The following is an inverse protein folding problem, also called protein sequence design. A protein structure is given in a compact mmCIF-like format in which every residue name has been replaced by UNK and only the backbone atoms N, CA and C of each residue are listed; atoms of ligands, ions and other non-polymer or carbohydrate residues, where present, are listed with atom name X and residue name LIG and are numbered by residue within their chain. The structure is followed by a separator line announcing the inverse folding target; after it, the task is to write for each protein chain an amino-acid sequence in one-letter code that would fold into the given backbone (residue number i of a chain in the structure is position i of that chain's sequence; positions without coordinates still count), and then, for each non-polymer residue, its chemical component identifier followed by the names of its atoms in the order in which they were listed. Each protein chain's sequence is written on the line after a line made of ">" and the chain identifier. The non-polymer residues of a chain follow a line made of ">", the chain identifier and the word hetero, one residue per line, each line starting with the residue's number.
data_IF_846996640017
#
_entry.id   IF_846996640017
#
_cell.length_a   1.000
_cell.length_b   1.000
_cell.length_c   1.000
_cell.angle_alpha   90.00
_cell.angle_beta   90.00
_cell.angle_gamma   90.00
#
_symmetry.space_group_name_H-M   'P 1'
#
loop_
_entity.id
_entity.type
_entity.pdbx_description
1 polymer ?
2 non-polymer ?
3 non-polymer ?
4 non-polymer ?
5 water ?
#
# COMPACT_ATOMS: atom_id res chain seq x y z
N UNK A 1 25.32 8.00 -6.04
CA UNK A 1 25.46 7.51 -7.44
C UNK A 1 24.06 7.25 -8.01
N UNK A 2 23.25 8.32 -8.14
CA UNK A 2 21.82 8.37 -8.57
C UNK A 2 20.92 8.09 -7.36
N UNK A 3 19.92 8.94 -7.04
CA UNK A 3 19.02 8.71 -5.86
C UNK A 3 18.16 7.48 -6.17
N UNK A 4 17.87 6.61 -5.20
CA UNK A 4 16.94 5.47 -5.40
C UNK A 4 15.50 5.92 -5.12
N UNK A 5 14.61 5.41 -5.93
CA UNK A 5 13.18 5.76 -5.90
C UNK A 5 12.42 4.46 -6.00
N UNK A 6 11.75 4.10 -4.93
CA UNK A 6 10.96 2.85 -4.90
C UNK A 6 9.46 3.21 -4.83
N UNK A 7 8.68 2.54 -5.63
CA UNK A 7 7.20 2.63 -5.63
C UNK A 7 6.64 1.49 -4.80
N UNK A 8 5.72 1.82 -3.92
CA UNK A 8 4.94 0.89 -3.11
C UNK A 8 3.47 0.94 -3.49
N UNK A 9 3.04 0.08 -4.43
CA UNK A 9 1.70 0.12 -4.99
C UNK A 9 0.76 -0.76 -4.21
N UNK A 10 -0.52 -0.39 -4.19
CA UNK A 10 -1.52 -1.00 -3.31
C UNK A 10 -2.87 -0.29 -3.50
N UNK A 11 -3.95 -0.92 -3.05
CA UNK A 11 -5.27 -0.28 -2.93
C UNK A 11 -5.30 0.53 -1.64
N UNK A 12 -4.58 0.13 -0.58
CA UNK A 12 -4.56 0.84 0.73
C UNK A 12 -5.99 1.25 1.09
N UNK A 13 -6.81 0.23 1.33
CA UNK A 13 -8.28 0.33 1.46
C UNK A 13 -8.78 -0.34 2.71
N UNK A 14 -8.51 0.16 3.90
CA UNK A 14 -7.62 1.28 4.13
C UNK A 14 -6.21 0.87 4.50
N UNK A 15 -5.35 1.85 4.64
CA UNK A 15 -3.99 1.63 5.15
C UNK A 15 -4.12 0.99 6.54
N UNK A 16 -3.24 0.03 6.84
CA UNK A 16 -3.14 -0.65 8.15
C UNK A 16 -1.78 -0.40 8.80
N UNK A 17 -1.67 -0.80 10.04
CA UNK A 17 -0.38 -0.75 10.77
C UNK A 17 0.70 -1.57 10.07
N UNK A 18 0.32 -2.61 9.34
CA UNK A 18 1.30 -3.38 8.57
C UNK A 18 1.84 -2.57 7.43
N UNK A 19 1.03 -1.88 6.66
CA UNK A 19 1.56 -1.03 5.59
C UNK A 19 2.46 0.07 6.17
N UNK A 20 2.10 0.59 7.32
CA UNK A 20 2.87 1.71 7.93
C UNK A 20 4.28 1.18 8.24
N UNK A 21 4.35 0.00 8.80
CA UNK A 21 5.64 -0.66 9.17
C UNK A 21 6.47 -0.87 7.92
N UNK A 22 5.87 -1.37 6.86
CA UNK A 22 6.59 -1.59 5.61
C UNK A 22 7.13 -0.28 5.07
N UNK A 23 6.30 0.76 5.01
CA UNK A 23 6.76 2.03 4.37
C UNK A 23 7.89 2.61 5.22
N UNK A 24 7.76 2.56 6.54
CA UNK A 24 8.82 3.10 7.44
C UNK A 24 10.14 2.34 7.21
N UNK A 25 10.11 1.00 7.15
CA UNK A 25 11.29 0.16 6.83
C UNK A 25 11.85 0.54 5.47
N UNK A 26 11.01 0.72 4.45
CA UNK A 26 11.53 1.08 3.12
C UNK A 26 12.16 2.48 3.13
N UNK A 27 11.58 3.41 3.87
CA UNK A 27 12.06 4.82 3.83
C UNK A 27 13.49 4.88 4.38
N UNK A 28 13.92 3.90 5.17
CA UNK A 28 15.30 3.83 5.73
C UNK A 28 16.29 3.27 4.73
N UNK A 29 15.85 2.73 3.61
CA UNK A 29 16.75 2.00 2.72
C UNK A 29 16.81 2.61 1.33
N UNK A 30 15.84 3.43 0.95
CA UNK A 30 15.83 4.09 -0.36
C UNK A 30 15.74 5.60 -0.14
N UNK A 31 16.21 6.39 -1.11
CA UNK A 31 16.21 7.88 -1.03
C UNK A 31 14.76 8.38 -1.08
N UNK A 32 13.94 7.83 -1.96
CA UNK A 32 12.51 8.23 -2.10
C UNK A 32 11.61 6.98 -2.09
N UNK A 33 10.51 7.08 -1.36
CA UNK A 33 9.41 6.11 -1.37
C UNK A 33 8.13 6.79 -1.89
N UNK A 34 7.50 6.22 -2.91
CA UNK A 34 6.17 6.61 -3.42
C UNK A 34 5.12 5.61 -3.00
N UNK A 35 4.24 5.98 -2.08
CA UNK A 35 2.99 5.25 -1.78
C UNK A 35 2.03 5.49 -2.94
N UNK A 36 1.87 4.46 -3.76
CA UNK A 36 1.17 4.50 -5.05
C UNK A 36 -0.18 3.81 -4.87
N UNK A 37 -1.26 4.58 -4.86
CA UNK A 37 -2.61 4.11 -4.47
C UNK A 37 -3.36 3.89 -5.75
N UNK A 38 -3.61 2.62 -6.01
CA UNK A 38 -4.29 2.17 -7.25
C UNK A 38 -5.74 2.64 -7.13
N UNK A 39 -6.21 3.41 -8.11
CA UNK A 39 -7.54 4.06 -7.99
C UNK A 39 -8.62 2.98 -7.90
N UNK A 40 -8.56 2.01 -8.80
CA UNK A 40 -9.54 0.90 -8.84
C UNK A 40 -10.86 1.35 -9.46
N UNK A 41 -10.86 1.59 -10.77
CA UNK A 41 -12.09 1.82 -11.56
C UNK A 41 -12.92 0.55 -11.61
N UNK A 42 -12.44 -0.49 -12.29
CA UNK A 42 -13.24 -1.72 -12.57
C UNK A 42 -13.13 -2.69 -11.37
N UNK A 43 -12.77 -2.16 -10.19
CA UNK A 43 -12.73 -2.81 -8.86
C UNK A 43 -13.62 -1.93 -7.96
N UNK A 44 -13.77 -2.19 -6.67
CA UNK A 44 -14.77 -1.37 -5.94
C UNK A 44 -14.28 -0.99 -4.55
N UNK A 45 -13.29 -0.08 -4.42
CA UNK A 45 -12.72 0.23 -3.10
C UNK A 45 -13.84 0.72 -2.18
N UNK A 46 -13.79 0.39 -0.91
CA UNK A 46 -14.67 0.93 0.13
C UNK A 46 -14.37 2.44 0.32
N UNK A 47 -13.13 2.84 0.40
CA UNK A 47 -12.75 4.26 0.59
C UNK A 47 -12.40 4.82 -0.77
N UNK A 48 -12.75 6.08 -1.00
CA UNK A 48 -12.38 6.80 -2.24
C UNK A 48 -10.88 7.03 -2.27
N UNK A 49 -10.36 7.37 -3.44
CA UNK A 49 -8.93 7.76 -3.61
C UNK A 49 -8.56 8.87 -2.62
N UNK A 50 -9.45 9.88 -2.48
CA UNK A 50 -9.11 11.03 -1.61
C UNK A 50 -9.06 10.54 -0.18
N UNK A 51 -10.03 9.77 0.26
CA UNK A 51 -9.97 9.27 1.66
C UNK A 51 -8.67 8.45 1.87
N UNK A 52 -8.28 7.65 0.88
CA UNK A 52 -7.17 6.65 1.07
C UNK A 52 -5.86 7.42 1.12
N UNK A 53 -5.72 8.38 0.20
CA UNK A 53 -4.54 9.29 0.26
C UNK A 53 -4.46 10.05 1.58
N UNK A 54 -5.58 10.53 2.10
CA UNK A 54 -5.53 11.33 3.35
C UNK A 54 -5.17 10.44 4.53
N UNK A 55 -5.73 9.24 4.54
CA UNK A 55 -5.39 8.30 5.64
C UNK A 55 -3.90 7.93 5.57
N UNK A 56 -3.37 7.81 4.37
CA UNK A 56 -1.96 7.41 4.22
C UNK A 56 -1.07 8.56 4.70
N UNK A 57 -1.32 9.78 4.22
CA UNK A 57 -0.55 11.02 4.59
C UNK A 57 -0.66 11.27 6.09
N UNK A 58 -1.81 11.05 6.66
CA UNK A 58 -1.94 11.21 8.12
C UNK A 58 -1.00 10.23 8.84
N UNK A 59 -0.88 8.98 8.39
CA UNK A 59 -0.03 7.98 9.08
C UNK A 59 1.45 8.15 8.74
N UNK A 60 1.81 8.60 7.54
CA UNK A 60 3.21 8.50 7.05
C UNK A 60 3.81 9.85 6.64
N UNK A 61 3.06 10.95 6.68
CA UNK A 61 3.53 12.28 6.23
C UNK A 61 4.71 12.80 7.05
N UNK A 62 4.87 12.37 8.30
CA UNK A 62 6.02 12.71 9.17
C UNK A 62 7.31 12.17 8.57
N UNK A 63 7.27 11.24 7.61
CA UNK A 63 8.49 10.75 6.93
C UNK A 63 8.75 11.66 5.72
N UNK A 64 9.88 12.34 5.70
CA UNK A 64 10.06 13.46 4.75
C UNK A 64 10.38 12.89 3.38
N UNK A 65 10.82 11.63 3.28
CA UNK A 65 11.17 11.08 1.94
C UNK A 65 10.02 10.28 1.31
N UNK A 66 8.78 10.42 1.78
CA UNK A 66 7.60 9.63 1.31
C UNK A 66 6.61 10.53 0.58
N UNK A 67 6.23 10.18 -0.65
CA UNK A 67 5.23 10.84 -1.51
C UNK A 67 4.01 9.94 -1.64
N UNK A 68 2.88 10.55 -1.97
CA UNK A 68 1.58 9.84 -1.99
C UNK A 68 0.91 10.18 -3.29
N UNK A 69 0.65 9.21 -4.15
CA UNK A 69 0.13 9.47 -5.50
C UNK A 69 -0.88 8.38 -5.85
N UNK A 70 -1.98 8.77 -6.47
CA UNK A 70 -2.98 7.86 -7.03
C UNK A 70 -2.51 7.43 -8.40
N UNK A 71 -2.79 6.19 -8.84
CA UNK A 71 -2.48 5.83 -10.25
C UNK A 71 -3.48 4.80 -10.76
N UNK A 72 -3.52 4.71 -12.07
CA UNK A 72 -4.26 3.61 -12.73
C UNK A 72 -3.46 3.19 -13.95
N UNK A 73 -3.99 2.21 -14.67
CA UNK A 73 -3.26 1.65 -15.81
C UNK A 73 -2.23 0.66 -15.33
N UNK A 74 -1.35 0.34 -16.24
CA UNK A 74 -0.31 -0.71 -16.13
C UNK A 74 0.71 -0.22 -15.09
N UNK A 75 0.99 -1.02 -14.08
CA UNK A 75 2.08 -0.72 -13.13
C UNK A 75 3.38 -0.45 -13.90
N UNK A 76 3.67 -1.13 -15.00
CA UNK A 76 4.99 -0.90 -15.66
C UNK A 76 5.02 0.48 -16.27
N UNK A 77 3.88 1.03 -16.73
CA UNK A 77 3.89 2.39 -17.34
C UNK A 77 4.09 3.42 -16.22
N UNK A 78 3.52 3.16 -15.06
CA UNK A 78 3.69 4.06 -13.91
C UNK A 78 5.14 4.01 -13.46
N UNK A 79 5.70 2.79 -13.44
CA UNK A 79 7.11 2.53 -13.05
C UNK A 79 8.03 3.40 -13.93
N UNK A 80 7.83 3.36 -15.23
CA UNK A 80 8.62 4.16 -16.21
C UNK A 80 8.35 5.66 -16.05
N UNK A 81 7.09 6.07 -15.99
CA UNK A 81 6.78 7.51 -15.73
C UNK A 81 7.52 7.98 -14.47
N UNK A 82 7.52 7.18 -13.42
CA UNK A 82 8.06 7.61 -12.12
C UNK A 82 9.59 7.52 -12.08
N UNK A 83 10.19 6.90 -13.10
CA UNK A 83 11.65 6.64 -13.11
C UNK A 83 12.04 5.80 -11.90
N UNK A 84 11.30 4.76 -11.55
CA UNK A 84 11.55 4.06 -10.28
C UNK A 84 12.81 3.19 -10.43
N UNK A 85 13.53 3.00 -9.35
CA UNK A 85 14.53 1.92 -9.19
C UNK A 85 13.82 0.57 -9.05
N UNK A 86 12.76 0.50 -8.26
CA UNK A 86 12.08 -0.78 -8.01
C UNK A 86 10.66 -0.52 -7.54
N UNK A 87 9.86 -1.56 -7.66
CA UNK A 87 8.62 -1.74 -6.88
C UNK A 87 8.92 -2.54 -5.64
N UNK A 88 8.27 -2.15 -4.57
CA UNK A 88 8.31 -2.80 -3.26
C UNK A 88 6.99 -3.50 -2.98
N UNK A 89 7.02 -4.74 -2.48
CA UNK A 89 5.78 -5.46 -2.07
C UNK A 89 6.05 -6.14 -0.75
N UNK A 90 5.03 -6.25 0.09
CA UNK A 90 5.13 -7.02 1.35
C UNK A 90 4.72 -8.46 1.04
N UNK A 91 5.29 -9.48 1.66
CA UNK A 91 4.86 -10.88 1.41
C UNK A 91 4.36 -11.46 2.73
N UNK A 92 3.08 -11.77 2.80
CA UNK A 92 2.44 -12.11 4.11
C UNK A 92 2.28 -13.62 4.19
N UNK A 93 1.76 -14.21 3.13
CA UNK A 93 1.48 -15.65 3.04
C UNK A 93 2.11 -16.25 1.77
N UNK A 94 2.10 -17.57 1.66
CA UNK A 94 2.59 -18.32 0.46
C UNK A 94 1.89 -17.90 -0.85
N UNK A 95 0.58 -17.63 -0.86
CA UNK A 95 -0.15 -17.33 -2.12
C UNK A 95 0.26 -15.93 -2.62
N UNK A 96 0.54 -15.03 -1.68
CA UNK A 96 1.19 -13.72 -1.94
C UNK A 96 2.48 -13.99 -2.71
N UNK A 97 3.29 -14.89 -2.17
CA UNK A 97 4.64 -15.18 -2.71
C UNK A 97 4.50 -15.70 -4.15
N UNK A 98 3.61 -16.64 -4.43
CA UNK A 98 3.50 -17.24 -5.79
C UNK A 98 2.99 -16.20 -6.78
N UNK A 99 1.98 -15.46 -6.39
CA UNK A 99 1.39 -14.39 -7.24
C UNK A 99 2.43 -13.30 -7.54
N UNK A 100 3.19 -12.90 -6.52
CA UNK A 100 4.19 -11.82 -6.69
C UNK A 100 5.34 -12.28 -7.57
N UNK A 101 5.72 -13.55 -7.46
CA UNK A 101 6.79 -14.15 -8.28
C UNK A 101 6.37 -14.04 -9.75
N UNK A 102 5.13 -14.43 -10.04
CA UNK A 102 4.56 -14.44 -11.42
C UNK A 102 4.50 -13.01 -11.97
N UNK A 103 3.98 -12.07 -11.19
CA UNK A 103 3.89 -10.63 -11.59
C UNK A 103 5.23 -10.03 -11.85
N UNK A 104 6.21 -10.32 -11.01
CA UNK A 104 7.55 -9.73 -11.21
C UNK A 104 8.12 -10.21 -12.55
N UNK A 105 7.92 -11.49 -12.89
CA UNK A 105 8.49 -12.02 -14.15
C UNK A 105 7.71 -11.48 -15.36
N UNK A 106 6.39 -11.39 -15.23
CA UNK A 106 5.58 -10.79 -16.30
C UNK A 106 6.01 -9.34 -16.49
N UNK A 107 6.11 -8.54 -15.43
CA UNK A 107 6.53 -7.13 -15.58
C UNK A 107 7.93 -7.03 -16.18
N UNK A 108 8.86 -7.91 -15.79
CA UNK A 108 10.25 -7.86 -16.35
C UNK A 108 10.18 -8.14 -17.85
N UNK A 109 9.24 -8.98 -18.27
CA UNK A 109 9.07 -9.20 -19.73
C UNK A 109 8.48 -7.96 -20.41
N UNK A 110 7.60 -7.20 -19.76
CA UNK A 110 7.04 -6.00 -20.41
C UNK A 110 8.10 -4.90 -20.41
N UNK A 111 8.96 -4.84 -19.39
CA UNK A 111 9.98 -3.76 -19.23
C UNK A 111 11.21 -4.37 -18.59
N UNK A 112 12.28 -4.59 -19.36
CA UNK A 112 13.47 -5.25 -18.83
C UNK A 112 14.12 -4.46 -17.70
N UNK A 113 13.86 -3.17 -17.54
CA UNK A 113 14.38 -2.38 -16.38
C UNK A 113 13.55 -2.62 -15.12
N UNK A 114 12.42 -3.31 -15.19
CA UNK A 114 11.52 -3.42 -14.01
C UNK A 114 12.25 -4.16 -12.89
N UNK A 115 12.05 -3.83 -11.64
CA UNK A 115 12.62 -4.62 -10.54
C UNK A 115 11.60 -4.61 -9.41
N UNK A 116 11.51 -5.71 -8.69
CA UNK A 116 10.62 -5.88 -7.54
C UNK A 116 11.45 -6.38 -6.36
N UNK A 117 11.28 -5.75 -5.21
CA UNK A 117 11.96 -6.12 -3.95
C UNK A 117 10.88 -6.33 -2.93
N UNK A 118 11.09 -7.29 -2.08
CA UNK A 118 10.06 -7.76 -1.16
C UNK A 118 10.54 -7.63 0.25
N UNK A 119 9.63 -7.22 1.13
CA UNK A 119 9.82 -7.25 2.61
C UNK A 119 8.82 -8.23 3.21
N UNK A 120 9.19 -8.89 4.30
CA UNK A 120 8.27 -9.74 5.08
C UNK A 120 7.86 -8.93 6.29
N UNK A 121 6.59 -9.05 6.74
CA UNK A 121 6.11 -8.27 7.88
C UNK A 121 6.74 -8.78 9.20
N UNK A 122 7.06 -7.88 10.14
CA UNK A 122 7.18 -8.24 11.61
C UNK A 122 6.00 -9.09 12.04
N UNK A 123 6.24 -10.03 12.94
CA UNK A 123 5.21 -11.04 13.25
C UNK A 123 4.01 -10.33 13.89
N UNK A 124 4.15 -9.15 14.52
CA UNK A 124 2.97 -8.51 15.16
C UNK A 124 2.00 -7.94 14.11
N UNK A 125 2.37 -7.84 12.83
CA UNK A 125 1.50 -7.35 11.72
C UNK A 125 1.21 -8.43 10.69
N UNK A 126 1.76 -9.61 10.90
CA UNK A 126 1.74 -10.69 9.90
C UNK A 126 0.29 -11.16 9.64
N UNK A 127 -0.63 -11.10 10.62
CA UNK A 127 -2.05 -11.53 10.48
C UNK A 127 -3.00 -10.41 9.98
N UNK A 128 -2.48 -9.21 9.74
CA UNK A 128 -3.31 -8.04 9.34
C UNK A 128 -3.35 -7.90 7.82
N UNK A 129 -4.56 -7.74 7.28
CA UNK A 129 -4.80 -7.29 5.88
C UNK A 129 -5.96 -6.27 5.80
N UNK A 130 -5.99 -5.45 4.77
CA UNK A 130 -7.07 -4.45 4.58
C UNK A 130 -8.42 -5.20 4.53
N UNK A 131 -8.51 -6.31 3.81
CA UNK A 131 -9.77 -7.11 3.66
C UNK A 131 -10.31 -7.57 4.98
N UNK A 132 -9.47 -8.07 5.85
CA UNK A 132 -9.95 -8.60 7.15
C UNK A 132 -10.43 -7.43 8.03
N UNK A 133 -9.69 -6.33 8.01
CA UNK A 133 -10.02 -5.11 8.77
C UNK A 133 -11.42 -4.61 8.34
N UNK A 134 -11.68 -4.54 7.04
CA UNK A 134 -12.97 -4.06 6.48
C UNK A 134 -14.09 -4.92 7.01
N UNK A 135 -13.80 -6.21 7.07
CA UNK A 135 -14.78 -7.19 7.60
C UNK A 135 -15.05 -6.96 9.07
N UNK A 136 -14.02 -6.83 9.90
CA UNK A 136 -14.27 -6.63 11.35
C UNK A 136 -15.05 -5.32 11.56
N UNK A 137 -14.66 -4.25 10.86
CA UNK A 137 -15.28 -2.92 10.99
C UNK A 137 -16.75 -3.06 10.57
N UNK A 138 -16.98 -3.69 9.43
CA UNK A 138 -18.36 -3.84 8.89
C UNK A 138 -19.23 -4.53 9.94
N UNK A 139 -18.73 -5.54 10.62
CA UNK A 139 -19.49 -6.25 11.67
C UNK A 139 -19.29 -5.59 13.03
N UNK A 140 -18.84 -4.33 13.08
CA UNK A 140 -18.84 -3.50 14.32
C UNK A 140 -17.80 -4.01 15.32
N UNK A 141 -16.74 -4.67 14.85
CA UNK A 141 -15.61 -5.03 15.70
C UNK A 141 -14.71 -3.83 15.90
N UNK A 142 -13.82 -3.91 16.87
CA UNK A 142 -12.89 -2.80 17.15
C UNK A 142 -11.58 -3.07 16.39
N UNK A 143 -11.19 -2.16 15.50
CA UNK A 143 -10.00 -2.37 14.63
C UNK A 143 -8.83 -1.53 15.12
N UNK A 144 -8.96 -0.96 16.30
CA UNK A 144 -8.02 0.06 16.84
C UNK A 144 -6.58 -0.49 16.90
N UNK A 145 -6.49 -1.75 17.28
CA UNK A 145 -5.19 -2.45 17.43
C UNK A 145 -4.50 -2.66 16.09
N UNK A 146 -5.20 -2.69 14.95
CA UNK A 146 -4.63 -3.03 13.62
C UNK A 146 -4.39 -1.87 12.67
N UNK A 147 -4.87 -0.68 13.01
CA UNK A 147 -4.84 0.46 12.06
C UNK A 147 -4.65 1.71 12.89
N UNK A 148 -4.09 2.74 12.24
CA UNK A 148 -3.99 4.08 12.81
C UNK A 148 -5.35 4.63 13.25
N UNK A 149 -5.32 5.48 14.27
CA UNK A 149 -6.54 6.08 14.86
C UNK A 149 -7.33 6.81 13.77
N UNK A 150 -6.67 7.44 12.82
CA UNK A 150 -7.39 8.18 11.77
C UNK A 150 -8.27 7.21 10.96
N UNK A 151 -7.87 5.94 10.83
CA UNK A 151 -8.63 4.94 10.04
C UNK A 151 -9.81 4.52 10.88
N UNK A 152 -9.60 4.38 12.18
CA UNK A 152 -10.70 4.02 13.12
C UNK A 152 -11.81 5.08 12.97
N UNK A 153 -11.45 6.34 13.02
CA UNK A 153 -12.43 7.45 12.86
C UNK A 153 -13.10 7.44 11.49
N UNK A 154 -12.36 7.16 10.43
CA UNK A 154 -12.89 7.04 9.06
C UNK A 154 -13.95 5.95 8.98
N UNK A 155 -13.77 4.83 9.67
CA UNK A 155 -14.81 3.77 9.71
C UNK A 155 -16.06 4.32 10.42
N UNK A 156 -15.98 5.03 11.55
CA UNK A 156 -17.17 5.69 12.17
C UNK A 156 -17.84 6.65 11.15
N UNK A 157 -17.10 7.51 10.48
CA UNK A 157 -17.70 8.46 9.51
C UNK A 157 -18.26 7.75 8.29
N UNK A 158 -17.66 6.65 7.83
CA UNK A 158 -18.27 5.76 6.81
C UNK A 158 -19.61 5.26 7.39
N UNK A 159 -19.65 4.67 8.61
CA UNK A 159 -20.88 4.27 9.34
C UNK A 159 -21.82 5.49 9.26
N UNK A 160 -21.63 6.48 10.14
CA UNK A 160 -22.47 7.72 10.25
C UNK A 160 -23.02 8.15 8.88
N UNK A 161 -22.20 8.31 7.85
CA UNK A 161 -22.70 8.72 6.53
C UNK A 161 -23.35 7.56 5.77
N UNK A 162 -23.94 6.55 6.46
CA UNK A 162 -24.52 5.32 5.87
C UNK A 162 -24.36 4.07 6.76
N UNK A 163 -23.83 2.95 6.23
CA UNK A 163 -23.37 1.72 6.96
C UNK A 163 -24.09 1.55 8.31
X LIG B 1 -3.17 -3.08 0.08
X LIG B 1 -2.77 -4.00 -0.81
X LIG B 1 -2.83 -5.17 -0.22
X LIG B 1 -3.89 -5.18 0.83
X LIG B 1 -3.52 -6.03 2.10
X LIG B 1 -2.69 -5.34 3.09
X LIG B 1 -2.70 -1.96 0.01
X LIG B 1 -2.40 -3.65 -1.99
X LIG B 1 -2.03 -6.20 -0.49
X LIG B 1 -4.08 -3.75 1.02
X LIG B 1 -2.71 -7.19 1.87
X LIG B 1 -2.30 -6.32 4.04
X LIG C 1 -2.68 6.34 17.41
X LIG C 1 -1.90 6.73 16.28
X LIG C 1 -2.00 5.83 15.43
X LIG C 1 -2.67 4.62 16.02
X LIG C 1 -2.10 3.22 15.69
X LIG C 1 -2.26 2.08 16.74
X LIG C 1 -3.29 7.08 18.18
X LIG C 1 -1.17 7.81 16.09
X LIG C 1 -1.56 6.18 14.24
X LIG C 1 -2.68 4.90 17.41
X LIG C 1 -0.77 3.57 15.41
X LIG C 1 -3.06 1.01 16.23
X LIG D 1 -7.87 -5.26 -0.82
X LIG D 1 -6.62 -5.91 -1.11
X LIG D 1 -8.22 -4.37 -1.90
X LIG D 1 -7.76 -4.53 0.39
X LIG D 1 -8.89 -6.25 -0.67
X LIG E 1 -14.59 -6.84 1.19
X LIG E 1 -13.77 -7.23 0.07
X LIG E 1 -13.86 -7.06 2.43
X LIG E 1 -15.81 -7.61 1.19
X LIG E 1 -14.94 -5.45 1.06
X LIG F 1 6.05 -5.61 9.24
#
# INVERSE_FOLDING_TARGET
>A
MSKTRVIYPGTFDPITNGHVDLVTRASRMFDEVVVAIAIGHHKNPLFSLEERVALAQSSLGHLSNVEFVGFDGLLVNFFKEQKATAVLRGLRAVSDFEYEFQLANMNRQLDPHFEAVFLTPSEQYSFISSTLIREIARLKGDVTKFVPQAVVEAFERKHQQGW
>B hetero
1 ASC C1 C2 C3 C4 C5 C6 O1 O2 O3 O4 O5 O6
>C hetero
1 ASC C1 C2 C3 C4 C5 C6 O1 O2 O3 O4 O5 O6
>D hetero
1 SO4 S O1 O2 O3 O4
>E hetero
1 SO4 S O1 O2 O3 O4
>F hetero
1 NA NA
#
